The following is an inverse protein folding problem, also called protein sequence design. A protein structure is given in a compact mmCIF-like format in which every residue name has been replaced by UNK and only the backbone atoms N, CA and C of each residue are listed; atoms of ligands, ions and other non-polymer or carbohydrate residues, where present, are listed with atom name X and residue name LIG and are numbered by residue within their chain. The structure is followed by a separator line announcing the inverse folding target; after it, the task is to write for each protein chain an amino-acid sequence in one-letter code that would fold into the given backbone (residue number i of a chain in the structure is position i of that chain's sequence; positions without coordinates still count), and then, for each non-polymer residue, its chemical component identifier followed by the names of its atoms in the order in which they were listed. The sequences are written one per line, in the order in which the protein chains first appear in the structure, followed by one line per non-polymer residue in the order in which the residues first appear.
data_IF_902835931474
#
_entry.id   IF_902835931474
#
_cell.length_a   1.000
_cell.length_b   1.000
_cell.length_c   1.000
_cell.angle_alpha   90.00
_cell.angle_beta   90.00
_cell.angle_gamma   90.00
#
_symmetry.space_group_name_H-M   'P 1'
#
loop_
_entity.id
_entity.type
_entity.pdbx_description
1 polymer ?
#
# COMPACT_ATOMS: atom_id res chain seq x y z
N UNK A 1 -0.05 -18.56 18.84
CA UNK A 1 0.87 -17.19 17.55
C UNK A 1 -0.12 -16.04 18.18
N UNK A 2 0.84 -14.97 18.07
CA UNK A 2 -0.03 -13.98 18.36
C UNK A 2 0.79 -13.02 16.90
N UNK A 3 -0.87 -12.21 16.48
CA UNK A 3 -0.30 -11.25 15.37
C UNK A 3 -1.32 -10.13 15.91
N UNK A 4 0.28 -9.38 15.11
CA UNK A 4 -0.68 -8.21 14.99
C UNK A 4 -0.92 -7.15 14.01
N UNK A 5 -1.81 -6.40 13.52
CA UNK A 5 -2.13 -5.89 12.62
C UNK A 5 -1.66 -4.88 12.04
N UNK A 6 -0.81 -4.04 12.78
CA UNK A 6 -0.11 -2.86 12.88
C UNK A 6 0.19 -2.39 11.51
N UNK A 7 -0.03 -1.33 11.27
CA UNK A 7 0.93 -0.70 9.97
C UNK A 7 2.03 0.15 10.32
N UNK A 8 1.84 0.70 11.29
CA UNK A 8 3.53 1.59 12.20
C UNK A 8 3.90 1.54 12.94
N UNK A 9 3.58 0.64 13.78
CA UNK A 9 4.43 0.12 15.57
C UNK A 9 5.48 -0.95 14.85
N UNK A 10 6.71 -0.02 15.39
CA UNK A 10 7.82 -1.50 15.28
C UNK A 10 7.59 -2.53 15.84
N UNK A 11 7.21 -3.76 15.43
CA UNK A 11 7.21 -5.06 15.54
C UNK A 11 7.98 -5.45 16.73
N UNK A 12 9.28 -5.51 16.31
CA UNK A 12 10.48 -5.55 17.32
C UNK A 12 10.05 -5.40 19.02
N UNK A 13 9.89 -4.08 18.69
CA UNK A 13 9.16 -3.09 20.27
C UNK A 13 7.81 -3.66 21.20
N UNK A 14 6.97 -4.19 20.32
CA UNK A 14 5.44 -4.38 20.32
C UNK A 14 5.76 -5.83 21.37
N UNK A 15 7.02 -6.98 20.62
CA UNK A 15 7.37 -8.01 21.26
C UNK A 15 8.11 -8.20 22.28
N UNK A 16 8.56 -6.93 22.36
CA UNK A 16 9.56 -6.95 23.99
C UNK A 16 8.45 -7.20 25.72
N UNK A 17 7.34 -7.04 25.46
CA UNK A 17 6.29 -7.45 26.49
C UNK A 17 6.03 -8.77 26.29
N UNK A 18 6.08 -9.66 25.44
CA UNK A 18 5.72 -10.79 25.10
C UNK A 18 6.20 -12.11 25.86
N UNK A 19 5.79 -12.87 26.40
CA UNK A 19 6.51 -13.86 27.18
C UNK A 19 7.05 -15.12 26.09
N UNK A 20 6.33 -15.13 24.91
CA UNK A 20 7.03 -15.97 23.95
C UNK A 20 6.38 -15.37 22.23
N UNK A 21 7.80 -14.24 22.32
CA UNK A 21 7.97 -13.56 21.23
C UNK A 21 8.49 -14.74 20.11
N UNK A 22 9.00 -15.77 19.99
CA UNK A 22 9.48 -16.55 19.09
C UNK A 22 7.77 -17.01 18.21
N UNK A 23 6.66 -16.95 18.97
CA UNK A 23 5.03 -17.13 18.42
C UNK A 23 4.43 -15.67 18.21
N UNK A 24 4.97 -14.31 17.95
CA UNK A 24 4.72 -13.35 17.21
C UNK A 24 5.29 -13.03 15.86
N UNK A 25 4.35 -12.38 15.05
CA UNK A 25 4.40 -11.74 14.11
C UNK A 25 3.56 -10.90 13.93
N UNK A 26 3.77 -10.25 12.69
CA UNK A 26 2.75 -9.29 11.64
C UNK A 26 2.17 -9.80 10.76
N UNK A 27 0.85 -9.54 10.83
CA UNK A 27 0.15 -9.97 9.58
C UNK A 27 -0.93 -8.59 8.88
N UNK A 28 -0.54 -8.07 8.14
CA UNK A 28 -0.58 -6.91 7.64
C UNK A 28 -1.72 -7.05 6.44
N UNK A 29 -2.82 -6.79 6.77
CA UNK A 29 -4.21 -6.81 5.96
C UNK A 29 -4.41 -5.16 5.51
N UNK A 30 -4.79 -5.20 4.49
CA UNK A 30 -5.07 -4.20 3.63
C UNK A 30 -6.60 -3.62 3.20
N UNK A 31 -7.17 -2.77 3.73
CA UNK A 31 -8.52 -2.08 3.06
C UNK A 31 -8.93 -2.49 2.13
N UNK A 32 -9.88 -2.54 1.54
CA UNK A 32 -11.16 -3.76 2.45
C UNK A 32 -10.60 -4.73 2.91
N UNK A 33 -10.24 -5.31 4.14
CA UNK A 33 -9.97 -6.77 3.98
C UNK A 33 -10.11 -7.93 3.77
N UNK A 34 -11.08 -7.73 3.20
CA UNK A 34 -12.37 -8.87 2.49
C UNK A 34 -12.15 -9.49 1.23
N UNK A 35 -11.90 -8.44 0.29
CA UNK A 35 -11.84 -8.03 -1.40
C UNK A 35 -10.33 -7.96 -1.46
N UNK A 36 -9.01 -7.52 -0.78
CA UNK A 36 -8.00 -7.54 -1.12
C UNK A 36 -7.44 -8.98 -0.77
N UNK A 37 -6.75 -9.62 -1.94
CA UNK A 37 -6.49 -10.74 -1.27
C UNK A 37 -4.61 -10.48 -1.02
N UNK A 38 -3.70 -9.72 -1.17
CA UNK A 38 -2.45 -9.67 -0.42
C UNK A 38 -2.67 -9.70 0.95
N UNK A 39 -1.93 -10.48 1.91
CA UNK A 39 -1.72 -10.48 3.14
C UNK A 39 -0.34 -10.02 3.29
N UNK A 40 0.80 -9.38 3.72
CA UNK A 40 2.33 -9.31 4.46
C UNK A 40 2.05 -10.28 5.90
N UNK A 41 2.65 -11.17 5.95
CA UNK A 41 3.37 -11.88 6.90
C UNK A 41 5.01 -11.34 7.14
N UNK A 42 4.88 -10.74 8.45
CA UNK A 42 6.46 -10.10 8.49
C UNK A 42 6.69 -10.27 10.09
N UNK A 43 7.53 -11.54 9.80
CA UNK A 43 8.59 -11.98 11.25
C UNK A 43 9.31 -10.89 11.42
N UNK A 44 9.76 -11.10 12.53
CA UNK A 44 10.73 -10.41 13.58
C UNK A 44 11.40 -11.34 13.45
N UNK A 45 12.82 -10.83 14.24
CA UNK A 45 14.53 -11.91 14.56
C UNK A 45 14.05 -13.41 15.06
N UNK A 46 13.28 -13.04 16.59
CA UNK A 46 12.85 -13.88 16.94
C UNK A 46 11.94 -14.76 16.46
N UNK A 47 11.23 -14.84 15.53
CA UNK A 47 9.84 -15.60 15.32
C UNK A 47 10.64 -16.66 14.41
N UNK A 48 9.94 -17.84 15.17
CA UNK A 48 9.98 -19.19 14.51
C UNK A 48 9.58 -19.18 13.37
N UNK A 49 10.27 -19.86 12.24
CA UNK A 49 9.81 -20.52 11.16
C UNK A 49 8.87 -21.34 10.66
N UNK A 50 8.24 -22.30 11.77
CA UNK A 50 7.04 -22.54 11.86
C UNK A 50 6.07 -21.98 11.82
N UNK A 51 6.31 -21.05 13.02
CA UNK A 51 5.33 -20.13 12.73
C UNK A 51 4.92 -19.32 11.51
N UNK A 52 5.88 -18.92 11.14
CA UNK A 52 5.71 -18.03 9.39
C UNK A 52 4.72 -18.88 8.29
N UNK A 53 5.29 -20.80 8.08
CA UNK A 53 5.06 -21.24 7.46
C UNK A 53 3.37 -21.35 8.05
N UNK A 54 3.15 -21.63 9.20
CA UNK A 54 1.66 -21.73 9.50
C UNK A 54 0.72 -21.06 8.84
N UNK A 55 1.65 -19.54 9.15
CA UNK A 55 0.88 -18.57 8.71
C UNK A 55 0.21 -18.23 7.29
N UNK A 56 1.16 -18.62 6.56
CA UNK A 56 1.09 -18.60 5.31
C UNK A 56 0.51 -19.89 4.79
N UNK A 57 0.13 -20.89 5.11
CA UNK A 57 -0.90 -22.23 4.78
C UNK A 57 -1.93 -21.50 5.16
N UNK A 58 -2.13 -21.11 6.40
CA UNK A 58 -3.30 -20.76 6.98
C UNK A 58 -4.13 -19.90 6.24
N UNK A 59 -3.16 -18.24 5.55
CA UNK A 59 -3.63 -17.82 4.99
C UNK A 59 -4.34 -17.89 3.52
N UNK A 60 -3.25 -18.77 2.79
CA UNK A 60 -3.42 -19.48 1.65
C UNK A 60 -5.03 -20.04 1.72
N UNK A 61 -5.19 -21.08 3.16
CA UNK A 61 -6.61 -21.89 3.28
C UNK A 61 -7.67 -21.17 3.39
N UNK A 62 -7.48 -19.35 3.71
CA UNK A 62 -8.62 -18.26 3.40
C UNK A 62 -9.05 -17.77 2.08
N UNK A 63 -7.98 -18.55 1.24
CA UNK A 63 -7.88 -17.70 -0.23
C UNK A 63 -7.27 -16.28 -0.53
N UNK A 64 -6.32 -15.90 0.44
CA UNK A 64 -5.90 -14.63 0.55
C UNK A 64 -4.79 -15.32 -0.41
N UNK A 65 -3.76 -14.18 -0.73
CA UNK A 65 -2.37 -14.61 -1.20
C UNK A 65 -1.04 -13.93 -0.35
N UNK A 66 -0.60 -14.68 0.47
CA UNK A 66 0.40 -14.38 1.76
C UNK A 66 1.36 -14.11 1.16
N UNK A 67 2.04 -13.06 1.85
CA UNK A 67 3.31 -12.44 1.24
C UNK A 67 4.68 -12.45 2.76
N UNK A 68 5.39 -13.45 2.61
CA UNK A 68 6.44 -13.46 3.70
C UNK A 68 7.45 -12.19 3.51
N UNK A 69 8.09 -11.34 4.01
CA UNK A 69 9.02 -10.49 4.15
C UNK A 69 10.10 -10.86 5.09
N UNK A 70 11.40 -10.75 4.88
CA UNK A 70 12.44 -11.60 5.46
C UNK A 70 12.67 -11.05 6.25
N UNK A 71 12.38 -9.51 6.97
CA UNK A 71 12.20 -8.61 8.19
C UNK A 71 11.83 -7.72 7.94
N UNK A 72 11.46 -7.50 9.63
CA UNK A 72 10.65 -6.13 9.04
C UNK A 72 11.53 -5.04 9.14
N UNK A 73 10.19 -4.29 8.58
CA UNK A 73 10.66 -2.78 7.98
C UNK A 73 9.58 -1.44 8.44
N UNK A 74 9.85 0.03 8.77
CA UNK A 74 8.83 0.62 8.88
C UNK A 74 7.91 0.99 7.72
N UNK A 75 6.73 0.93 7.90
CA UNK A 75 5.69 0.33 6.50
C UNK A 75 5.22 -0.41 5.95
N UNK A 76 6.21 -1.55 6.58
CA UNK A 76 6.54 -3.18 5.75
C UNK A 76 6.67 -2.63 3.99
N UNK A 77 6.35 -3.59 2.93
CA UNK A 77 6.64 -3.57 1.68
C UNK A 77 5.60 -2.66 0.88
N UNK A 78 4.61 -2.95 1.06
CA UNK A 78 3.27 -2.29 0.60
C UNK A 78 2.80 -0.43 0.56
N UNK A 79 3.30 -0.48 2.15
CA UNK A 79 2.99 1.02 2.54
C UNK A 79 4.19 2.09 2.40
N UNK A 80 5.21 1.05 1.89
CA UNK A 80 6.36 2.06 1.58
C UNK A 80 6.39 1.93 0.01
N UNK A 81 5.94 1.43 -0.70
CA UNK A 81 5.76 1.44 -2.04
C UNK A 81 4.53 2.45 -2.46
N UNK A 82 3.34 2.47 -1.53
CA UNK A 82 2.15 3.40 -1.82
C UNK A 82 2.98 4.52 -1.46
N UNK A 83 3.02 5.44 0.00
CA UNK A 83 3.60 5.96 0.15
C UNK A 83 4.83 7.05 -0.05
N UNK A 84 6.03 6.37 -1.21
CA UNK A 84 6.45 6.75 -2.22
C UNK A 84 6.10 7.59 -2.97
N UNK A 85 5.05 7.02 -3.51
CA UNK A 85 4.11 7.43 -4.37
C UNK A 85 3.26 8.60 -4.31
N UNK A 86 2.83 8.42 -2.94
CA UNK A 86 2.30 9.54 -2.26
C UNK A 86 2.49 11.00 -1.93
N UNK A 87 3.72 10.65 -1.69
CA UNK A 87 4.93 11.71 -1.24
C UNK A 87 4.96 12.21 -2.20
N UNK A 88 5.61 12.03 -3.66
CA UNK A 88 5.93 12.68 -4.61
C UNK A 88 4.40 13.19 -5.47
N UNK A 89 3.03 12.18 -5.26
CA UNK A 89 1.83 12.89 -5.73
C UNK A 89 1.37 14.54 -4.80
N UNK A 90 1.88 14.55 -3.76
CA UNK A 90 1.58 15.65 -2.81
C UNK A 90 2.39 16.76 -3.07
N UNK A 91 3.57 16.40 -3.34
CA UNK A 91 4.87 16.93 -3.88
C UNK A 91 4.24 18.07 -5.27
N UNK A 92 3.65 16.94 -6.03
CA UNK A 92 3.65 17.93 -7.42
C UNK A 92 2.02 18.55 -7.43
N UNK A 93 1.00 18.37 -6.53
CA UNK A 93 -0.37 19.36 -5.70
C UNK A 93 0.29 20.74 -5.19
N UNK A 94 1.47 20.26 -4.62
CA UNK A 94 2.03 21.95 -3.51
C UNK A 94 2.88 22.67 -4.42
N UNK A 95 3.58 22.34 -5.53
CA UNK A 95 4.82 23.06 -7.09
C UNK A 95 3.11 23.20 -7.41
N UNK A 96 1.80 23.04 -7.78
CA UNK A 96 1.25 23.91 -8.47
C UNK A 96 1.01 23.20 -10.15
N UNK A 97 2.23 21.62 -10.18
CA UNK A 97 2.07 20.74 -11.26
C UNK A 97 0.88 20.40 -11.62
N UNK A 98 0.02 19.53 -10.34
CA UNK A 98 -1.07 19.06 -11.08
C UNK A 98 -2.08 19.24 -9.83
N UNK A 99 -3.40 18.88 -10.41
CA UNK A 99 -4.66 19.05 -9.37
C UNK A 99 -4.53 17.20 -8.65
N UNK A 100 -5.22 17.75 -8.05
CA UNK A 100 -5.48 16.18 -6.79
C UNK A 100 -5.99 15.22 -8.08
N UNK A 101 -7.12 15.55 -8.70
CA UNK A 101 -8.26 15.20 -9.99
C UNK A 101 -7.04 14.40 -11.44
N UNK A 102 -6.45 15.42 -11.29
CA UNK A 102 -5.00 15.11 -12.33
C UNK A 102 -4.24 13.65 -11.83
N UNK A 103 -3.84 13.86 -10.68
CA UNK A 103 -2.98 12.76 -10.05
C UNK A 103 -4.04 11.32 -9.63
N UNK A 104 -4.96 11.26 -9.65
CA UNK A 104 -5.94 10.26 -9.94
C UNK A 104 -5.95 9.66 -11.01
N UNK A 105 -6.60 10.58 -12.27
CA UNK A 105 -6.63 9.99 -13.64
C UNK A 105 -5.00 9.64 -14.05
N UNK A 106 -4.07 9.94 -13.51
CA UNK A 106 -2.64 9.18 -14.11
C UNK A 106 -2.52 8.07 -13.69
N UNK A 107 -3.23 7.63 -12.25
CA UNK A 107 -3.06 6.77 -11.29
C UNK A 107 -3.89 5.43 -12.16
N UNK A 108 -4.96 6.46 -12.14
CA UNK A 108 -6.27 4.82 -12.18
C UNK A 108 -6.18 4.73 -13.99
N UNK A 109 -6.17 5.59 -14.58
CA UNK A 109 -6.19 5.99 -16.25
C UNK A 109 -4.73 5.10 -17.11
N UNK A 110 -3.83 4.88 -16.26
CA UNK A 110 -2.23 4.99 -16.66
C UNK A 110 -1.76 3.45 -15.68
N UNK A 111 -1.02 4.23 -14.81
CA UNK A 111 -0.13 3.47 -14.06
C UNK A 111 -0.78 2.41 -13.09
N UNK A 112 -1.75 2.39 -12.06
CA UNK A 112 -2.55 1.38 -11.90
C UNK A 112 -2.91 0.58 -12.72
N UNK A 113 -3.58 0.44 -13.96
CA UNK A 113 -4.18 -0.26 -14.74
C UNK A 113 -2.58 -1.19 -15.42
N UNK A 114 -1.28 -0.62 -15.46
CA UNK A 114 -0.77 -1.44 -16.12
C UNK A 114 -0.16 -2.03 -14.62
N UNK A 115 0.11 -1.86 -13.64
CA UNK A 115 0.45 -2.75 -13.04
C UNK A 115 -0.59 -3.56 -11.65
N UNK A 116 -1.75 -3.81 -12.31
CA UNK A 116 -2.65 -4.36 -12.37
C UNK A 116 -2.16 -5.63 -12.61
N UNK A 117 -1.73 -5.83 -14.09
CA UNK A 117 -1.62 -6.86 -14.95
C UNK A 117 0.29 -7.36 -14.57
N UNK A 118 1.32 -6.39 -15.09
CA UNK A 118 2.41 -6.50 -14.76
C UNK A 118 2.95 -5.35 -13.69
N UNK A 119 3.22 -6.04 -12.81
CA UNK A 119 3.67 -5.26 -11.36
C UNK A 119 5.47 -4.30 -12.19
N UNK A 120 5.35 -3.25 -11.59
CA UNK A 120 6.47 -2.78 -11.57
C UNK A 120 7.87 -3.02 -12.25
N UNK A 121 8.27 -4.23 -11.80
CA UNK A 121 9.70 -4.87 -12.07
C UNK A 121 9.60 -5.33 -13.53
N UNK A 122 8.68 -6.18 -13.16
CA UNK A 122 8.23 -6.93 -15.17
C UNK A 122 8.04 -6.02 -16.16
N UNK A 123 7.07 -4.91 -15.50
CA UNK A 123 7.17 -3.55 -16.42
C UNK A 123 8.37 -3.12 -17.32
N UNK A 124 9.38 -2.77 -16.17
CA UNK A 124 10.69 -1.73 -16.52
C UNK A 124 11.43 -3.49 -17.36
N UNK A 125 11.45 -4.61 -16.82
CA UNK A 125 12.07 -5.58 -17.66
C UNK A 125 11.80 -5.48 -19.07
N UNK A 126 10.51 -5.75 -19.28
CA UNK A 126 9.96 -5.74 -20.76
C UNK A 126 10.41 -4.04 -21.39
N UNK A 127 10.39 -2.99 -20.69
CA UNK A 127 11.22 -1.40 -21.39
C UNK A 127 12.31 -1.75 -22.01
N UNK A 128 12.96 -2.27 -20.80
CA UNK A 128 14.46 -2.76 -21.16
C UNK A 128 15.28 -1.80 -20.16
N UNK A 129 16.36 -2.65 -19.17
CA UNK A 129 17.02 -2.22 -18.27
C UNK A 129 17.62 -0.46 -18.72
N UNK A 130 18.33 -0.75 -20.15
CA UNK A 130 19.36 0.31 -19.97
C UNK A 130 18.14 1.75 -20.11
N UNK A 131 17.05 1.54 -20.98
CA UNK A 131 16.17 2.92 -20.85
C UNK A 131 15.73 3.24 -19.29
N UNK A 132 15.53 2.37 -18.49
CA UNK A 132 15.12 2.58 -17.18
C UNK A 132 16.60 3.09 -16.34
N UNK A 133 17.52 2.56 -16.47
CA UNK A 133 18.92 3.83 -16.37
C UNK A 133 19.05 5.54 -17.02
N UNK A 134 18.70 5.19 -18.08
CA UNK A 134 18.62 6.92 -18.30
C UNK A 134 17.78 7.31 -17.58
N UNK A 135 16.12 7.15 -17.68
CA UNK A 135 15.26 7.28 -16.94
C UNK A 135 15.45 7.77 -15.93
N UNK A 136 16.14 6.84 -14.79
CA UNK A 136 16.10 7.07 -13.39
C UNK A 136 17.36 7.84 -13.02
N UNK A 137 18.27 7.92 -13.55
CA UNK A 137 19.32 8.83 -13.44
C UNK A 137 19.10 10.77 -13.91
N UNK A 138 17.71 10.87 -14.72
CA UNK A 138 17.44 12.04 -14.79
C UNK A 138 16.38 12.36 -13.90
N UNK A 139 15.29 11.67 -13.28
CA UNK A 139 14.40 11.63 -12.92
C UNK A 139 14.63 11.43 -11.08
N UNK A 140 15.69 10.56 -10.66
CA UNK A 140 15.35 10.20 -9.55
C UNK A 140 16.21 11.67 -8.66
N UNK A 141 16.93 12.82 -9.19
CA UNK A 141 17.53 13.76 -8.35
C UNK A 141 16.28 15.18 -8.17
N UNK A 142 15.26 14.66 -9.06
CA UNK A 142 14.30 15.90 -9.08
C UNK A 142 12.96 15.36 -7.88
N UNK A 143 13.03 14.02 -7.73
CA UNK A 143 11.76 13.51 -7.01
C UNK A 143 11.59 13.69 -5.51
N UNK A 144 10.79 14.09 -5.07
CA UNK A 144 10.41 14.31 -3.68
C UNK A 144 11.51 13.24 -2.37
N UNK A 145 11.95 13.71 -1.56
CA UNK A 145 12.85 13.50 -0.31
C UNK A 145 12.07 13.85 0.59
N UNK A 146 11.00 14.62 0.68
CA UNK A 146 10.67 14.98 1.88
C UNK A 146 10.49 14.12 3.22
N UNK A 147 10.87 14.27 4.16
CA UNK A 147 10.80 13.98 5.27
C UNK A 147 9.70 14.00 6.51
N UNK A 148 8.80 15.41 5.82
CA UNK A 148 7.49 15.70 6.42
C UNK A 148 6.60 15.35 6.08
N UNK A 149 5.27 15.30 6.28
CA UNK A 149 4.01 15.43 5.55
C UNK A 149 4.10 16.92 4.62
N UNK A 150 3.48 17.06 3.11
CA UNK A 150 3.60 18.11 2.56
C UNK A 150 2.53 19.11 3.22
N UNK A 151 2.80 20.90 2.60
CA UNK A 151 2.06 21.64 3.41
C UNK A 151 0.48 21.60 2.73
N UNK A 152 -0.29 20.96 1.99
CA UNK A 152 -1.27 20.50 1.52
C UNK A 152 -2.19 19.41 2.46
N UNK A 153 -1.38 18.48 2.94
CA UNK A 153 -2.01 17.36 3.71
C UNK A 153 -1.85 18.21 4.60
N UNK A 154 -1.17 18.96 5.29
CA UNK A 154 -1.38 19.74 7.19
C UNK A 154 -2.34 21.02 7.06
N UNK A 155 -2.68 21.43 5.86
CA UNK A 155 -3.89 22.53 5.54
C UNK A 155 -4.98 22.09 5.68
N UNK A 156 -5.22 20.73 5.30
CA UNK A 156 -6.53 20.06 5.27
C UNK A 156 -6.69 19.16 6.46
N UNK A 157 -5.78 18.79 7.44
CA UNK A 157 -6.01 18.47 8.41
C UNK A 157 -6.44 19.80 9.74
N UNK A 158 -5.53 20.92 9.38
CA UNK A 158 -5.90 21.98 10.19
C UNK A 158 -7.27 22.84 9.65
N UNK A 159 -7.99 22.52 8.69
CA UNK A 159 -8.99 22.86 8.12
C UNK A 159 -10.18 21.96 8.48
N UNK A 160 -9.70 20.94 9.06
CA UNK A 160 -10.62 20.04 9.72
C UNK A 160 -11.57 18.70 8.47
N UNK A 161 -10.74 19.36 6.91
CA UNK A 161 -11.30 18.61 5.90
C UNK A 161 -10.31 17.07 6.19
N UNK A 162 -11.18 16.04 6.74
CA UNK A 162 -10.34 14.93 7.08
C UNK A 162 -10.81 13.68 6.47
N UNK A 163 -11.23 14.25 5.31
CA UNK A 163 -11.67 13.24 4.70
C UNK A 163 -13.11 12.75 4.28
N UNK A 164 -13.35 11.43 3.61
CA UNK A 164 -14.95 10.46 3.91
C UNK A 164 -15.53 10.92 5.57
N UNK A 165 -14.46 11.07 6.38
CA UNK A 165 -15.29 10.65 7.51
C UNK A 165 -16.26 12.35 8.19
N UNK A 166 -15.47 13.27 7.38
CA UNK A 166 -15.90 14.63 7.64
C UNK A 166 -17.06 15.33 6.29
N UNK A 167 -17.02 14.58 5.00
CA UNK A 167 -17.47 15.14 4.37
C UNK A 167 -16.89 15.73 2.67
N UNK A 168 -15.63 16.17 3.75
CA UNK A 168 -14.64 16.91 2.69
C UNK A 168 -13.30 16.33 2.92
N UNK A 169 -12.07 16.31 2.04
CA UNK A 169 -10.81 16.20 1.97
C UNK A 169 -9.84 16.98 0.87
N UNK A 170 -9.38 15.83 -0.25
CA UNK A 170 -8.92 16.63 -1.50
C UNK A 170 -10.17 16.89 -2.66
N UNK A 171 -11.47 16.27 -1.98
CA UNK A 171 -12.74 15.74 -3.07
C UNK A 171 -13.58 16.36 -1.58
N UNK A 172 -14.76 16.70 -2.30
CA UNK A 172 -16.26 16.62 -1.71
C UNK A 172 -16.82 15.02 -1.80
N UNK A 173 -17.46 14.83 -0.59
CA UNK A 173 -18.23 13.21 -0.44
C UNK A 173 -19.48 13.71 0.00
N UNK A 174 -20.52 14.07 -0.60
CA UNK A 174 -21.76 14.28 -0.18
C UNK A 174 -22.68 13.05 0.54
N UNK A 175 -21.71 11.79 -0.11
CA UNK A 175 -22.20 10.60 0.55
C UNK A 175 -21.52 9.47 0.57
N UNK A 176 -20.71 9.45 2.16
CA UNK A 176 -19.30 8.76 2.57
C UNK A 176 -20.19 7.06 2.33
N UNK A 177 -21.26 6.77 2.00
CA UNK A 177 -21.46 5.45 2.14
C UNK A 177 -21.21 4.91 1.04
N UNK A 178 -21.72 5.53 -0.14
CA UNK A 178 -21.88 5.91 -1.57
C UNK A 178 -20.62 5.47 -2.54
N UNK A 179 -19.37 6.33 -1.50
CA UNK A 179 -18.22 5.93 -2.26
C UNK A 179 -17.84 4.44 -1.60
N UNK A 180 -17.80 4.07 -0.51
CA UNK A 180 -17.23 2.51 0.52
C UNK A 180 -18.23 1.75 -0.55
N UNK A 181 -19.34 1.65 -0.91
CA UNK A 181 -19.77 1.01 -1.87
C UNK A 181 -19.38 0.71 -3.19
N UNK A 182 -19.36 1.82 -4.14
CA UNK A 182 -18.78 2.11 -4.83
C UNK A 182 -17.35 1.25 -5.57
N UNK A 183 -16.72 2.09 -4.47
CA UNK A 183 -15.43 1.38 -4.26
C UNK A 183 -15.28 -0.07 -4.38
N UNK A 184 -16.17 -0.70 -3.40
CA UNK A 184 -16.22 -2.22 -3.25
C UNK A 184 -16.78 -3.23 -4.32
N UNK A 185 -17.92 -2.55 -5.23
CA UNK A 185 -18.60 -3.14 -6.24
C UNK A 185 -17.05 -3.10 -7.65
N UNK A 186 -16.07 -1.96 -7.93
CA UNK A 186 -15.35 -1.86 -8.74
C UNK A 186 -14.08 -2.46 -8.27
N UNK A 187 -13.94 -2.63 -7.07
CA UNK A 187 -12.77 -4.01 -6.93
C UNK A 187 -13.15 -5.21 -6.98
N UNK A 188 -14.26 -5.71 -6.62
CA UNK A 188 -14.67 -7.23 -7.06
C UNK A 188 -14.52 -7.45 -8.50
N UNK A 189 -15.12 -6.54 -8.95
CA UNK A 189 -15.40 -5.86 -10.88
C UNK A 189 -13.60 -6.47 -11.33
N UNK A 190 -12.70 -6.03 -10.70
CA UNK A 190 -11.50 -5.71 -11.41
C UNK A 190 -10.50 -7.22 -10.64
N UNK A 191 -11.16 -7.68 -9.31
CA UNK A 191 -10.79 -9.07 -9.00
C UNK A 191 -11.21 -10.00 -9.84
N UNK A 192 -12.65 -10.15 -10.08
CA UNK A 192 -12.92 -11.07 -10.67
C UNK A 192 -12.29 -10.92 -12.27
N UNK A 193 -12.21 -10.45 -12.59
CA UNK A 193 -11.04 -10.11 -14.54
C UNK A 193 -9.78 -10.71 -14.44
N UNK A 194 -9.25 -10.32 -13.33
CA UNK A 194 -7.74 -10.88 -12.94
C UNK A 194 -7.65 -12.21 -12.67
N UNK A 195 -8.71 -12.51 -11.80
CA UNK A 195 -8.50 -13.99 -11.07
C UNK A 195 -8.65 -14.69 -13.12
N UNK A 196 -10.10 -14.68 -14.02
CA UNK A 196 -10.08 -15.48 -14.95
C UNK A 196 -8.68 -15.42 -15.73
N UNK A 197 -8.02 -14.12 -15.87
CA UNK A 197 -7.14 -14.12 -16.70
C UNK A 197 -5.75 -14.87 -16.18
N UNK A 198 -5.47 -15.42 -14.77
CA UNK A 198 -4.83 -16.28 -14.37
C UNK A 198 -4.88 -17.49 -14.12
N UNK A 199 -6.15 -18.39 -14.16
CA UNK A 199 -6.62 -19.47 -14.47
C UNK A 199 -6.30 -20.22 -15.44
#
# INVERSE_FOLDING_TARGET
MIASNTSSLPLPRLAEALVEPERFLGLHWFNPAHLIPLVEVVPIERTDPSVVEWSMALLADLGKRPLALSRPVAGFLANRLQYALIREALQLVDDGVATPEQIDSVMTDCLGLRWAVLGPMQSTDLAGVPPAVAVARELFPGLSNADAPQPVLSELLESGRLGVSTGEGFFAYPDPEAVAQTRDRLLSSVLGILAEAKG
#
